data_IF_150511072633
#
_entry.id   IF_150511072633
#
_cell.length_a   1.000
_cell.length_b   1.000
_cell.length_c   1.000
_cell.angle_alpha   90.00
_cell.angle_beta   90.00
_cell.angle_gamma   90.00
#
_symmetry.space_group_name_H-M   'P 1'
#
loop_
_entity.id
_entity.type
_entity.pdbx_description
1 polymer ?
#
# COMPACT_ATOMS: atom_id res chain seq x y z
N UNK A 1 11.53 19.21 12.75
CA UNK A 1 12.38 17.67 12.80
C UNK A 1 12.12 16.95 13.43
N UNK A 2 12.25 16.92 14.91
CA UNK A 2 11.66 16.07 15.43
C UNK A 2 10.36 15.08 14.66
N UNK A 3 9.23 15.45 14.57
CA UNK A 3 8.26 15.19 14.14
C UNK A 3 8.62 14.60 12.84
N UNK A 4 9.02 15.17 11.89
CA UNK A 4 9.56 14.75 10.29
C UNK A 4 10.00 13.77 9.93
N UNK A 5 11.25 13.38 11.52
CA UNK A 5 12.26 12.09 11.36
C UNK A 5 11.37 10.97 12.01
N UNK A 6 9.72 11.28 13.13
CA UNK A 6 9.18 10.53 13.64
C UNK A 6 8.10 9.92 12.10
N UNK A 7 8.00 10.24 11.39
CA UNK A 7 6.94 10.16 10.25
C UNK A 7 8.01 9.25 9.14
N UNK A 8 9.12 9.69 8.97
CA UNK A 8 10.48 9.41 8.15
C UNK A 8 10.11 7.41 8.54
N UNK A 9 10.41 7.61 10.10
CA UNK A 9 10.63 6.24 10.77
C UNK A 9 9.29 4.93 10.71
N UNK A 10 7.79 5.70 10.53
CA UNK A 10 6.87 4.71 10.70
C UNK A 10 6.76 4.63 9.39
N UNK A 11 6.45 5.48 8.18
CA UNK A 11 6.43 5.03 6.97
C UNK A 11 7.73 4.24 6.49
N UNK A 12 8.67 4.31 6.94
CA UNK A 12 10.00 2.94 6.45
C UNK A 12 9.54 1.99 7.11
N UNK A 13 9.15 1.62 8.36
CA UNK A 13 8.84 0.86 8.93
C UNK A 13 7.12 0.43 7.88
N UNK A 14 6.38 0.94 7.55
CA UNK A 14 4.96 0.31 6.97
C UNK A 14 5.74 -0.18 5.31
N UNK A 15 6.25 0.43 4.88
CA UNK A 15 7.17 0.02 3.29
C UNK A 15 7.91 -0.92 3.30
N UNK A 16 8.51 -1.43 4.58
CA UNK A 16 9.31 -2.63 4.74
C UNK A 16 8.22 -3.78 5.00
N UNK A 17 7.62 -3.27 6.04
CA UNK A 17 6.42 -4.39 5.89
C UNK A 17 5.66 -4.48 5.04
N UNK A 18 4.98 -3.62 4.09
CA UNK A 18 4.27 -3.87 2.89
C UNK A 18 5.17 -4.89 1.96
N UNK A 19 5.99 -4.47 2.20
CA UNK A 19 6.98 -5.38 1.25
C UNK A 19 7.03 -7.17 1.28
N UNK A 20 6.61 -7.60 2.46
CA UNK A 20 6.34 -8.86 2.41
C UNK A 20 4.87 -9.23 2.13
N UNK A 21 4.00 -8.43 1.45
CA UNK A 21 2.48 -8.71 1.20
C UNK A 21 3.08 -9.66 -0.16
N UNK A 22 3.26 -9.27 -1.25
CA UNK A 22 3.48 -10.10 -2.50
C UNK A 22 4.04 -11.80 -1.97
N UNK A 23 4.89 -11.98 -1.01
CA UNK A 23 5.37 -13.18 -0.66
C UNK A 23 4.17 -13.60 0.22
N UNK A 24 3.47 -13.42 1.12
CA UNK A 24 2.30 -13.75 1.36
C UNK A 24 1.27 -13.86 0.76
N UNK A 25 0.94 -13.55 -0.41
CA UNK A 25 -0.30 -13.39 -1.63
C UNK A 25 0.64 -15.13 -2.35
N UNK A 26 1.88 -15.02 -2.45
CA UNK A 26 2.32 -16.28 -3.16
C UNK A 26 2.47 -17.74 -2.40
N UNK A 27 2.87 -17.53 -1.11
CA UNK A 27 2.69 -18.35 -0.33
C UNK A 27 1.09 -18.85 -0.05
N UNK A 28 0.18 -18.35 -0.15
CA UNK A 28 -1.30 -18.36 0.11
C UNK A 28 -1.78 -18.81 -0.80
N UNK A 29 -1.56 -18.76 -2.52
CA UNK A 29 -1.75 -19.32 -3.69
C UNK A 29 -0.96 -20.80 -3.75
N UNK A 30 0.13 -20.56 -3.05
CA UNK A 30 0.71 -22.37 -3.44
C UNK A 30 0.34 -23.27 -2.08
N UNK A 31 0.01 -22.63 -1.35
CA UNK A 31 -0.53 -23.16 -0.62
C UNK A 31 -2.24 -24.30 -0.52
N UNK A 32 -2.82 -23.47 -1.51
CA UNK A 32 -3.95 -23.68 -2.37
C UNK A 32 -5.26 -23.22 -2.41
N UNK A 33 -4.85 -21.98 -1.61
CA UNK A 33 -5.71 -20.43 -1.61
C UNK A 33 -6.09 -19.85 -2.99
N UNK A 34 -7.18 -19.00 -3.04
CA UNK A 34 -6.78 -17.66 -4.33
C UNK A 34 -7.21 -16.72 -3.85
N UNK A 35 -7.11 -15.64 -4.97
CA UNK A 35 -6.92 -14.45 -4.89
C UNK A 35 -8.08 -13.60 -4.43
N UNK A 36 -9.27 -14.09 -4.54
CA UNK A 36 -10.43 -13.49 -4.12
C UNK A 36 -10.41 -13.98 -2.94
N UNK A 37 -10.15 -14.76 -2.08
CA UNK A 37 -10.13 -15.51 -1.01
C UNK A 37 -8.98 -15.14 -0.23
N UNK A 38 -8.18 -14.38 -0.58
CA UNK A 38 -6.49 -13.92 -0.10
C UNK A 38 -7.60 -12.34 0.25
N UNK A 39 -8.19 -11.45 -0.58
CA UNK A 39 -8.67 -10.48 -0.50
C UNK A 39 -9.70 -10.17 0.63
N UNK A 40 -10.68 -11.49 0.52
CA UNK A 40 -11.67 -11.20 0.77
C UNK A 40 -11.59 -11.21 2.20
N UNK A 41 -11.28 -12.55 2.73
CA UNK A 41 -10.78 -13.47 3.83
C UNK A 41 -9.52 -12.39 4.90
N UNK A 42 -8.98 -11.99 4.02
CA UNK A 42 -7.53 -11.39 4.73
C UNK A 42 -8.14 -9.64 5.40
N UNK A 43 -9.72 -8.78 4.87
CA UNK A 43 -10.07 -7.95 5.53
C UNK A 43 -10.95 -8.22 6.26
N UNK A 44 -11.43 -9.81 6.08
CA UNK A 44 -12.61 -10.39 7.06
C UNK A 44 -11.47 -10.31 8.93
N UNK A 45 -10.47 -10.99 8.42
CA UNK A 45 -9.61 -11.59 9.64
C UNK A 45 -9.12 -10.21 10.29
N UNK A 46 -8.92 -9.01 9.64
CA UNK A 46 -8.09 -7.91 10.07
C UNK A 46 -9.19 -7.11 10.69
N UNK A 47 -10.82 -7.02 10.49
CA UNK A 47 -11.92 -7.25 11.22
C UNK A 47 -11.90 -7.20 12.37
N UNK A 48 -11.73 -9.01 12.60
CA UNK A 48 -12.05 -9.63 13.62
C UNK A 48 -10.67 -9.31 14.65
N UNK A 49 -9.72 -9.49 14.11
CA UNK A 49 -8.50 -9.11 14.84
C UNK A 49 -8.34 -7.55 15.76
N UNK A 50 -8.84 -6.50 15.21
CA UNK A 50 -9.37 -5.25 14.99
C UNK A 50 -9.77 -5.03 15.94
N UNK A 51 -11.36 -5.55 16.11
CA UNK A 51 -12.74 -5.58 17.34
C UNK A 51 -12.03 -6.19 18.04
N UNK A 52 -11.50 -7.05 18.21
CA UNK A 52 -11.01 -8.01 19.50
C UNK A 52 -10.14 -7.13 20.34
N UNK A 53 -8.73 -6.80 19.48
CA UNK A 53 -8.23 -5.73 20.34
C UNK A 53 -8.69 -4.45 20.60
N UNK A 54 -9.66 -3.46 19.99
CA UNK A 54 -10.22 -2.54 20.42
C UNK A 54 -11.06 -2.60 21.76
N UNK A 55 -11.28 -3.80 21.58
CA UNK A 55 -12.41 -4.25 23.23
C UNK A 55 -11.77 -4.87 24.21
N UNK A 56 -10.30 -5.34 23.83
CA UNK A 56 -9.61 -6.48 25.07
C UNK A 56 -9.09 -4.38 25.49
N UNK A 57 -8.67 -3.76 25.01
CA UNK A 57 -7.40 -2.19 25.25
C UNK A 57 -8.87 -1.62 25.61
N UNK A 58 -10.40 -1.86 25.88
CA UNK A 58 -11.36 -0.93 26.04
C UNK A 58 -11.26 0.62 25.55
N UNK A 59 -10.64 0.60 23.75
CA UNK A 59 -10.51 1.52 23.05
C UNK A 59 -12.31 1.90 22.53
N UNK A 60 -12.16 3.07 22.24
CA UNK A 60 -13.52 3.58 21.81
C UNK A 60 -13.72 3.22 20.08
N UNK A 61 -14.83 2.96 19.62
CA UNK A 61 -15.20 2.53 17.92
C UNK A 61 -15.67 3.46 17.77
N UNK A 62 -16.44 4.53 18.59
CA UNK A 62 -16.78 6.29 18.78
C UNK A 62 -16.12 7.17 17.28
N UNK A 63 -16.70 7.53 16.45
CA UNK A 63 -15.67 8.69 15.36
C UNK A 63 -16.95 9.65 14.76
N UNK A 64 -16.26 10.93 14.76
CA UNK A 64 -16.94 11.99 14.71
C UNK A 64 -18.25 11.98 13.23
N UNK A 65 -19.13 12.21 13.84
CA UNK A 65 -20.15 11.77 12.07
C UNK A 65 -19.80 12.04 11.09
N UNK A 66 -19.13 13.17 10.67
CA UNK A 66 -18.27 14.27 10.20
C UNK A 66 -17.68 13.49 9.67
N UNK A 67 -16.71 12.59 9.88
CA UNK A 67 -15.70 11.80 9.19
C UNK A 67 -16.05 10.42 8.59
N UNK A 68 -17.17 9.82 8.82
CA UNK A 68 -17.83 8.88 8.41
C UNK A 68 -17.94 8.40 6.49
N UNK A 69 -18.21 9.80 6.34
CA UNK A 69 -18.42 9.62 4.48
C UNK A 69 -16.84 9.26 4.04
N UNK A 70 -15.70 10.10 5.15
CA UNK A 70 -15.02 10.40 4.22
C UNK A 70 -13.78 8.54 4.94
N UNK A 71 -14.15 8.45 6.07
CA UNK A 71 -13.79 7.03 5.97
C UNK A 71 -14.06 5.67 5.16
N UNK A 72 -15.59 5.90 4.42
CA UNK A 72 -16.24 5.04 3.55
C UNK A 72 -15.55 5.14 2.10
N UNK A 73 -15.14 6.46 2.16
CA UNK A 73 -14.75 6.75 0.58
C UNK A 73 -13.08 6.17 0.31
N UNK A 74 -12.23 6.68 2.02
CA UNK A 74 -11.00 5.98 1.73
C UNK A 74 -11.04 4.55 1.94
N UNK A 75 -12.13 3.71 2.41
CA UNK A 75 -12.08 2.20 2.40
C UNK A 75 -12.75 2.00 1.31
N UNK A 76 -13.46 2.53 0.31
CA UNK A 76 -13.70 2.25 -1.00
C UNK A 76 -12.34 2.56 -1.91
N UNK A 77 -11.49 3.79 -2.13
CA UNK A 77 -10.35 3.72 -2.48
C UNK A 77 -9.22 2.49 -2.07
N UNK A 78 -9.47 2.27 -0.39
CA UNK A 78 -8.15 1.24 -0.28
C UNK A 78 -8.91 -0.35 -1.09
N UNK A 79 -9.87 -0.95 -1.11
CA UNK A 79 -10.35 -1.81 -1.39
C UNK A 79 -10.57 -1.87 -3.16
N UNK A 80 -10.75 -1.03 -3.80
CA UNK A 80 -10.99 -1.07 -5.55
C UNK A 80 -9.11 -1.08 -5.76
N UNK A 81 -8.11 -0.13 -5.21
CA UNK A 81 -6.62 -0.14 -4.68
C UNK A 81 -6.14 -1.76 -5.13
N UNK A 82 -6.59 -2.34 -3.94
CA UNK A 82 -6.15 -3.51 -3.89
C UNK A 82 -7.13 -4.65 -5.07
N UNK A 83 -8.23 -4.41 -5.51
CA UNK A 83 -8.97 -5.19 -6.68
C UNK A 83 -8.05 -4.97 -7.52
N UNK A 84 -7.89 -3.98 -7.75
CA UNK A 84 -7.25 -3.42 -9.21
C UNK A 84 -6.09 -3.97 -9.61
N UNK A 85 -5.12 -3.71 -8.47
CA UNK A 85 -4.08 -4.47 -8.46
C UNK A 85 -3.80 -5.96 -8.67
N UNK A 86 -4.27 -6.86 -8.20
CA UNK A 86 -4.57 -8.30 -7.94
C UNK A 86 -5.27 -8.64 -8.69
N UNK A 87 -5.94 -8.02 -9.82
CA UNK A 87 -6.89 -8.57 -11.26
C UNK A 87 -5.66 -8.06 -12.40
N UNK A 88 -5.05 -7.04 -11.76
CA UNK A 88 -4.08 -6.88 -13.48
C UNK A 88 -2.82 -7.69 -13.25
N UNK A 89 -2.56 -8.62 -11.71
CA UNK A 89 -1.79 -10.07 -12.45
C UNK A 89 -2.43 -10.88 -12.92
N UNK A 90 -3.58 -11.07 -13.75
CA UNK A 90 -3.85 -11.98 -14.57
C UNK A 90 -3.45 -11.51 -15.98
N UNK A 91 -3.18 -10.11 -16.21
CA UNK A 91 -2.55 -9.67 -17.52
C UNK A 91 -0.89 -9.42 -17.80
N UNK A 92 -0.36 -9.24 -16.29
CA UNK A 92 1.05 -8.66 -16.27
C UNK A 92 1.60 -9.48 -15.80
N UNK A 93 2.88 -9.77 -15.82
CA UNK A 93 3.56 -10.12 -14.80
C UNK A 93 3.70 -9.33 -13.37
N UNK A 94 3.58 -9.60 -12.14
CA UNK A 94 3.55 -9.38 -10.97
C UNK A 94 4.79 -7.77 -10.60
N UNK A 95 5.37 -8.48 -11.69
CA UNK A 95 6.80 -7.32 -10.81
C UNK A 95 6.30 -5.83 -12.08
N UNK A 96 6.06 -6.16 -13.17
CA UNK A 96 5.61 -5.18 -13.83
C UNK A 96 4.15 -3.98 -13.65
N UNK A 97 3.30 -5.17 -13.21
CA UNK A 97 2.07 -4.77 -12.49
C UNK A 97 2.24 -3.31 -11.13
N UNK A 98 3.32 -4.31 -10.13
CA UNK A 98 3.59 -3.67 -9.13
C UNK A 98 4.69 -2.47 -9.22
N UNK A 99 4.99 -2.27 -10.45
CA UNK A 99 6.20 -1.36 -11.13
C UNK A 99 5.18 -0.36 -11.13
N UNK A 100 4.01 -0.30 -11.66
CA UNK A 100 3.35 0.47 -12.30
C UNK A 100 1.94 0.94 -11.10
N UNK A 101 1.90 0.23 -10.05
CA UNK A 101 0.92 0.72 -9.20
C UNK A 101 2.26 1.78 -8.02
N UNK A 102 3.58 1.26 -8.06
CA UNK A 102 4.57 2.37 -7.24
C UNK A 102 4.51 3.49 -7.62
N UNK A 103 3.76 4.02 -8.97
CA UNK A 103 3.81 5.58 -9.36
C UNK A 103 2.88 6.27 -8.62
N UNK A 104 2.71 5.45 -7.77
CA UNK A 104 1.45 5.90 -6.68
C UNK A 104 1.88 7.26 -5.73
N UNK A 105 3.12 7.59 -5.35
CA UNK A 105 4.03 8.72 -5.06
C UNK A 105 3.41 10.16 -6.37
N UNK A 106 4.06 9.77 -7.64
CA UNK A 106 4.11 10.59 -8.08
C UNK A 106 2.63 10.92 -8.27
N UNK A 107 1.34 10.22 -8.69
CA UNK A 107 -0.17 10.76 -8.85
C UNK A 107 -0.64 11.53 -7.37
N UNK A 108 0.03 11.05 -6.39
CA UNK A 108 -0.26 11.53 -4.99
C UNK A 108 0.37 13.08 -4.87
N UNK A 109 1.16 13.31 -5.34
CA UNK A 109 1.80 15.05 -5.48
C UNK A 109 1.08 15.45 -7.30
N UNK A 110 0.83 14.86 -8.06
CA UNK A 110 0.12 15.66 -9.30
C UNK A 110 -1.20 15.76 -8.80
N UNK A 111 -2.20 14.85 -7.81
CA UNK A 111 -3.72 14.99 -7.41
C UNK A 111 -3.29 16.45 -6.25
N UNK A 112 -2.22 16.08 -5.16
CA UNK A 112 -2.28 17.46 -4.37
C UNK A 112 -2.18 18.25 -4.94
N UNK A 113 -1.80 18.30 -6.10
CA UNK A 113 -1.36 20.09 -6.67
C UNK A 113 -2.73 20.32 -7.75
N UNK A 114 -3.53 19.44 -8.17
CA UNK A 114 -4.55 19.50 -9.20
C UNK A 114 -5.62 19.38 -7.93
N UNK A 115 -5.92 18.82 -7.65
CA UNK A 115 -7.28 18.86 -6.51
C UNK A 115 -7.30 19.57 -5.68
N UNK A 116 -6.05 20.12 -4.77
CA UNK A 116 -5.50 20.18 -3.36
C UNK A 116 -4.87 21.81 -3.66
N UNK A 117 -4.29 21.71 -4.43
CA UNK A 117 -3.64 23.36 -5.19
C UNK A 117 -2.42 23.51 -3.82
N UNK A 118 -1.79 22.34 -3.67
CA UNK A 118 -0.94 21.79 -3.39
C UNK A 118 0.51 22.79 -3.20
N UNK A 119 1.66 23.14 -3.21
CA UNK A 119 2.90 24.20 -3.96
C UNK A 119 4.32 23.20 -3.31
N UNK A 120 4.22 21.92 -4.05
CA UNK A 120 5.28 21.41 -4.28
C UNK A 120 6.45 21.91 -4.71
N UNK A 121 7.76 22.30 -4.12
CA UNK A 121 9.29 22.58 -4.48
C UNK A 121 9.76 21.22 -5.30
N UNK A 122 10.24 22.32 -6.68
CA UNK A 122 10.93 21.93 -7.66
C UNK A 122 11.89 20.63 -6.94
N UNK A 123 12.48 20.25 -6.07
CA UNK A 123 13.84 19.53 -5.59
C UNK A 123 12.77 17.95 -5.47
N UNK A 124 11.55 18.27 -4.89
CA UNK A 124 10.50 17.08 -4.32
C UNK A 124 10.04 16.78 -6.03
N UNK A 125 9.61 17.42 -6.71
CA UNK A 125 9.40 17.18 -8.16
C UNK A 125 10.25 16.12 -8.62
N UNK A 126 11.63 16.74 -8.89
CA UNK A 126 12.84 15.83 -8.90
C UNK A 126 12.63 14.43 -8.71
N UNK A 127 12.67 14.54 -7.16
CA UNK A 127 12.83 13.41 -6.24
C UNK A 127 11.38 12.26 -6.78
N UNK A 128 10.62 12.89 -7.00
CA UNK A 128 9.94 12.21 -7.14
C UNK A 128 9.65 11.23 -8.67
N UNK A 129 9.92 12.05 -9.86
CA UNK A 129 10.41 11.69 -11.10
C UNK A 129 11.95 10.34 -11.22
N UNK A 130 12.49 11.02 -10.48
CA UNK A 130 13.87 9.62 -10.77
C UNK A 130 13.50 8.48 -9.34
N UNK A 131 12.87 8.85 -8.26
CA UNK A 131 12.04 7.21 -7.91
C UNK A 131 10.74 6.50 -8.67
N UNK A 132 10.24 7.69 -9.23
CA UNK A 132 9.08 6.68 -10.24
C UNK A 132 10.17 5.66 -11.58
N UNK A 133 11.35 6.68 -11.90
CA UNK A 133 11.60 6.29 -12.68
C UNK A 133 12.78 4.51 -12.27
N UNK A 134 12.87 5.00 -11.26
CA UNK A 134 13.91 4.16 -10.83
C UNK A 134 12.63 2.44 -10.32
N UNK A 135 11.43 2.78 -10.04
CA UNK A 135 10.57 1.64 -9.58
C UNK A 135 10.67 0.76 -11.06
N UNK A 136 10.99 1.61 -12.27
CA UNK A 136 10.56 0.87 -13.71
C UNK A 136 11.43 -0.27 -13.80
N UNK A 137 12.97 -0.21 -13.01
CA UNK A 137 14.23 -1.55 -12.65
C UNK A 137 13.89 -2.86 -12.58
N UNK A 138 12.72 -2.34 -11.50
CA UNK A 138 12.27 -3.42 -10.83
C UNK A 138 11.10 -4.59 -12.08
N UNK A 139 11.00 -4.29 -12.99
CA UNK A 139 10.16 -4.62 -14.21
C UNK A 139 10.90 -5.64 -14.74
N UNK A 140 10.97 -6.75 -14.75
CA UNK A 140 11.45 -7.81 -15.85
C UNK A 140 10.73 -8.48 -16.41
N UNK A 141 10.96 -8.53 -17.79
CA UNK A 141 10.36 -8.81 -19.36
C UNK A 141 8.79 -8.70 -19.46
N UNK A 142 8.65 -7.99 -20.47
CA UNK A 142 7.87 -6.89 -21.19
C UNK A 142 7.37 -8.34 -22.41
N UNK A 143 6.36 -9.14 -22.03
CA UNK A 143 5.50 -9.66 -23.22
C UNK A 143 4.53 -9.41 -23.92
N UNK A 144 4.92 -9.24 -25.45
CA UNK A 144 4.35 -8.52 -26.39
C UNK A 144 2.76 -9.29 -26.57
N UNK A 145 1.78 -8.59 -26.27
CA UNK A 145 0.34 -9.21 -27.11
C UNK A 145 -0.85 -8.95 -25.47
N UNK A 146 -1.75 -8.01 -25.90
CA UNK A 146 -3.07 -8.07 -24.72
C UNK A 146 -2.88 -7.45 -23.98
N UNK A 147 -1.89 -6.75 -22.80
CA UNK A 147 -1.60 -6.00 -21.78
C UNK A 147 -2.28 -5.17 -21.80
N UNK A 148 -2.56 -4.10 -22.60
CA UNK A 148 -3.32 -3.01 -22.19
C UNK A 148 -4.07 -3.05 -21.09
N UNK A 149 -4.92 -3.91 -21.12
CA UNK A 149 -5.72 -3.82 -19.51
C UNK A 149 -5.38 -4.07 -18.12
N UNK A 150 -4.14 -4.83 -18.17
CA UNK A 150 -3.53 -4.96 -17.03
C UNK A 150 -2.88 -3.94 -16.71
N UNK A 151 -2.21 -3.04 -17.64
CA UNK A 151 -1.65 -1.56 -17.59
C UNK A 151 -2.42 -0.88 -16.95
N UNK A 152 -3.73 -0.51 -17.84
CA UNK A 152 -4.75 0.70 -17.30
C UNK A 152 -5.35 0.25 -15.47
N UNK A 153 -5.49 -1.43 -15.63
CA UNK A 153 -5.58 -1.75 -13.86
C UNK A 153 -4.23 -1.54 -12.55
N UNK A 154 -3.21 -1.72 -13.07
CA UNK A 154 -1.98 -1.18 -12.31
C UNK A 154 -2.30 -0.19 -12.13
N UNK A 155 -2.33 1.00 -12.97
CA UNK A 155 -1.83 1.96 -13.23
C UNK A 155 -3.27 3.00 -12.39
N UNK A 156 -4.36 2.42 -12.40
CA UNK A 156 -5.86 2.91 -11.97
C UNK A 156 -5.57 2.81 -10.37
N UNK A 157 -4.63 1.57 -9.89
CA UNK A 157 -4.89 0.69 -8.35
C UNK A 157 -3.73 1.74 -7.48
N UNK A 158 -2.53 2.51 -8.47
CA UNK A 158 -1.63 3.33 -8.09
C UNK A 158 -2.59 4.67 -7.59
N UNK A 159 -3.29 5.13 -8.89
CA UNK A 159 -3.83 6.35 -8.78
C UNK A 159 -5.07 6.18 -7.55
N UNK A 160 -5.67 5.35 -7.38
CA UNK A 160 -6.64 4.98 -6.10
C UNK A 160 -6.07 4.84 -4.61
N UNK A 161 -4.85 4.01 -4.22
CA UNK A 161 -4.07 4.29 -3.60
C UNK A 161 -3.48 5.83 -3.40
N UNK A 162 -3.13 6.49 -4.39
CA UNK A 162 -2.83 7.90 -4.04
C UNK A 162 -4.22 9.13 -3.41
N UNK A 163 -5.36 8.45 -3.69
CA UNK A 163 -6.51 9.22 -3.57
C UNK A 163 -6.90 8.59 -1.87
N UNK A 164 -6.54 7.38 -1.32
CA UNK A 164 -6.90 7.15 -0.05
C UNK A 164 -5.89 7.78 0.82
N UNK A 165 -4.54 7.67 0.27
CA UNK A 165 -3.65 8.83 1.25
C UNK A 165 -4.27 10.14 1.06
N UNK A 166 -4.32 10.79 0.46
CA UNK A 166 -4.92 12.13 0.22
C UNK A 166 -5.80 12.63 1.14
N UNK A 167 -7.17 11.37 0.71
CA UNK A 167 -8.55 11.67 1.43
C UNK A 167 -8.10 11.49 2.94
N UNK A 168 -7.23 10.38 3.46
CA UNK A 168 -6.50 10.12 5.03
C UNK A 168 -6.01 11.54 4.97
N UNK A 169 -5.14 12.14 4.84
CA UNK A 169 -4.59 13.65 5.19
C UNK A 169 -5.59 14.96 5.09
N UNK A 170 -6.12 14.96 4.10
CA UNK A 170 -7.06 16.12 3.28
C UNK A 170 -8.44 16.14 4.29
N UNK A 171 -8.83 15.07 4.83
CA UNK A 171 -10.18 15.04 5.89
C UNK A 171 -9.75 15.05 6.93
N UNK A 172 -8.48 15.15 7.61
CA UNK A 172 -7.88 14.85 9.23
C UNK A 172 -8.80 13.87 9.65
N UNK A 173 -8.32 12.68 8.80
CA UNK A 173 -7.70 11.06 9.56
C UNK A 173 -7.54 10.39 10.31
N UNK A 174 -6.17 11.09 9.96
CA UNK A 174 -5.42 10.85 10.80
C UNK A 174 -5.47 11.32 12.15
N UNK A 175 -6.36 12.22 13.04
CA UNK A 175 -6.70 12.56 14.09
C UNK A 175 -7.55 11.19 14.77
N UNK A 176 -7.75 10.38 13.85
CA UNK A 176 -8.60 9.18 14.69
C UNK A 176 -7.20 7.89 15.12
N UNK A 177 -7.81 7.55 16.10
CA UNK A 177 -6.61 6.47 16.55
C UNK A 177 -6.55 5.68 15.59
N UNK A 178 -5.48 5.26 14.86
CA UNK A 178 -4.91 4.76 13.96
C UNK A 178 -5.98 2.76 13.70
N UNK A 179 -5.78 2.38 14.74
CA UNK A 179 -6.52 1.15 14.83
C UNK A 179 -7.87 0.95 14.72
N UNK A 180 -8.33 2.34 15.22
CA UNK A 180 -10.11 2.19 14.86
C UNK A 180 -10.21 3.10 13.39
N UNK A 181 -9.41 3.50 13.11
CA UNK A 181 -9.36 4.10 11.30
C UNK A 181 -9.27 2.56 10.61
N UNK A 182 -7.79 1.89 10.88
CA UNK A 182 -7.69 0.83 9.91
C UNK A 182 -9.30 -0.47 10.25
N UNK A 183 -9.56 -0.43 11.55
CA UNK A 183 -11.03 -1.20 11.77
C UNK A 183 -11.66 -0.61 10.10
N UNK A 184 -12.00 0.39 10.19
CA UNK A 184 -13.72 1.06 9.58
C UNK A 184 -13.39 1.04 8.18
N UNK A 185 -11.49 0.95 7.30
CA UNK A 185 -11.24 1.03 6.55
C UNK A 185 -11.24 -0.16 6.11
N UNK A 186 -11.16 -1.61 7.09
CA UNK A 186 -10.81 -3.22 6.60
C UNK A 186 -12.44 -3.40 6.50
N UNK A 187 -13.48 -2.85 7.50
CA UNK A 187 -14.94 -3.60 7.38
C UNK A 187 -15.54 -2.73 6.16
N UNK A 188 -15.30 -1.28 5.25
CA UNK A 188 -15.50 -1.52 4.25
C UNK A 188 -15.02 -1.65 3.32
N UNK A 189 -14.17 -2.05 3.51
CA UNK A 189 -13.22 -2.88 2.36
C UNK A 189 -13.52 -4.31 2.01
N UNK A 190 -14.18 -4.78 3.52
CA UNK A 190 -14.65 -6.28 3.50
C UNK A 190 -15.97 -6.22 2.45
N UNK A 191 -16.89 -5.51 3.08
CA UNK A 191 -18.31 -5.12 2.04
C UNK A 191 -18.15 -4.80 0.97
N UNK A 192 -17.28 -3.80 0.31
CA UNK A 192 -16.66 -3.59 -0.74
C UNK A 192 -16.41 -4.91 -1.52
N UNK A 193 -15.29 -6.14 -0.87
CA UNK A 193 -15.14 -7.13 -1.98
C UNK A 193 -16.26 -8.11 -2.28
N UNK A 194 -17.45 -7.97 -1.19
CA UNK A 194 -18.64 -8.45 -1.36
C UNK A 194 -19.34 -8.03 -2.39
N UNK A 195 -19.16 -6.72 -2.68
CA UNK A 195 -20.02 -6.33 -3.67
C UNK A 195 -19.90 -6.30 -5.25
N UNK A 196 -18.39 -6.37 -5.09
CA UNK A 196 -17.51 -7.05 -6.49
C UNK A 196 -17.27 -8.05 -6.59
N UNK A 197 -18.51 -8.46 -6.26
CA UNK A 197 -18.62 -10.64 -7.42
C UNK A 197 -17.20 -11.06 -6.38
N UNK A 198 -16.72 -10.94 -5.13
CA UNK A 198 -15.34 -11.62 -5.03
C UNK A 198 -16.22 -12.75 -4.62
N UNK A 199 -16.98 -12.95 -4.26
CA UNK A 199 -17.69 -14.09 -3.25
C UNK A 199 -17.52 -15.12 -4.35
N UNK A 200 -17.95 -15.04 -5.75
CA UNK A 200 -17.96 -16.23 -6.80
C UNK A 200 -17.10 -16.79 -7.10
N UNK A 201 -15.91 -16.95 -6.53
CA UNK A 201 -14.35 -17.65 -6.89
C UNK A 201 -14.27 -18.17 -5.53
N UNK A 202 -14.73 -18.07 -4.07
CA UNK A 202 -14.46 -18.49 -2.66
C UNK A 202 -14.37 -20.04 -2.73
N UNK A 203 -13.07 -20.88 -2.47
CA UNK A 203 -12.60 -21.98 -2.20
C UNK A 203 -13.58 -22.56 -1.56
N UNK A 204 -14.19 -23.67 -1.29
CA UNK A 204 -14.81 -24.37 -0.61
C UNK A 204 -14.07 -24.82 1.24
N UNK A 205 -13.04 -25.19 0.58
CA UNK A 205 -12.39 -25.46 1.86
C UNK A 205 -10.25 -24.84 1.72
N UNK A 206 -10.30 -23.55 2.83
CA UNK A 206 -9.07 -23.25 2.72
C UNK A 206 -7.91 -23.51 3.97
N UNK A 207 -6.93 -24.52 2.85
CA UNK A 207 -5.91 -25.41 3.80
C UNK A 207 -5.64 -24.77 4.34
N UNK A 208 -5.16 -25.45 6.11
CA UNK A 208 -4.57 -24.38 7.51
C UNK A 208 -3.36 -24.00 6.92
N UNK A 209 -2.06 -24.55 6.71
CA UNK A 209 -1.18 -23.78 6.13
C UNK A 209 -1.60 -22.02 5.52
N UNK A 210 -2.13 -22.58 4.10
CA UNK A 210 -2.82 -21.09 3.82
C UNK A 210 -3.31 -20.30 4.83
N UNK A 211 -4.23 -20.51 5.18
CA UNK A 211 -5.31 -19.69 6.79
C UNK A 211 -4.19 -19.13 7.39
N UNK A 212 -3.19 -19.74 8.10
CA UNK A 212 -2.37 -19.04 9.14
C UNK A 212 -1.27 -18.10 8.05
N UNK A 213 -1.14 -18.67 6.79
CA UNK A 213 -0.23 -17.28 6.25
C UNK A 213 -1.09 -15.97 6.04
N UNK A 214 -2.38 -16.27 5.88
CA UNK A 214 -3.74 -15.14 5.74
C UNK A 214 -3.75 -14.45 6.59
N UNK A 215 -3.51 -15.36 8.33
CA UNK A 215 -3.80 -14.34 9.43
C UNK A 215 -2.59 -13.84 10.03
N UNK A 216 -1.24 -14.28 9.42
CA UNK A 216 -0.32 -13.47 9.83
C UNK A 216 -0.15 -12.00 8.75
N UNK A 217 -0.81 -12.36 7.54
CA UNK A 217 -0.43 -11.17 6.65
C UNK A 217 -1.79 -10.11 7.27
N UNK A 218 -2.78 -10.49 8.02
CA UNK A 218 -3.96 -9.78 8.05
C UNK A 218 -3.34 -8.80 9.48
N UNK A 219 -2.50 -9.33 10.32
CA UNK A 219 -1.74 -8.90 11.50
C UNK A 219 -1.09 -7.78 10.89
N UNK A 220 0.03 -8.45 10.43
CA UNK A 220 1.12 -7.22 10.15
C UNK A 220 1.15 -6.92 8.29
N UNK A 221 0.30 -7.19 7.43
CA UNK A 221 0.41 -6.17 6.40
C UNK A 221 -1.26 -5.13 6.59
N UNK A 222 -2.18 -5.81 7.05
CA UNK A 222 -3.37 -5.21 7.04
C UNK A 222 -3.37 -4.21 8.20
N UNK A 223 -3.48 -4.79 9.52
CA UNK A 223 -2.85 -3.69 10.80
C UNK A 223 -2.39 -3.24 10.35
N UNK A 224 -0.87 -3.83 11.12
CA UNK A 224 0.29 -2.80 11.66
C UNK A 224 0.44 -2.30 10.42
N UNK A 225 1.04 -2.66 9.04
CA UNK A 225 1.60 -1.39 8.75
C UNK A 225 0.51 -0.30 8.06
N UNK A 226 -0.59 -0.75 8.00
CA UNK A 226 -1.52 0.56 7.51
C UNK A 226 -1.94 1.51 8.72
N UNK A 227 -1.65 1.12 10.10
CA UNK A 227 -1.62 1.93 11.35
C UNK A 227 -0.32 2.63 11.36
N UNK A 228 0.72 2.09 10.45
CA UNK A 228 2.24 3.22 10.98
C UNK A 228 2.12 4.06 9.43
N UNK A 229 1.50 3.25 8.56
CA UNK A 229 1.20 4.38 7.20
C UNK A 229 0.28 5.87 7.45
N UNK A 230 -0.83 5.92 8.19
CA UNK A 230 -1.40 6.89 8.51
C UNK A 230 -1.02 7.48 9.52
N UNK A 231 -0.03 7.09 10.45
CA UNK A 231 1.34 8.07 11.54
C UNK A 231 2.12 8.19 10.66
N UNK A 232 2.30 7.70 9.37
CA UNK A 232 3.13 8.63 8.30
C UNK A 232 2.50 9.72 7.73
N UNK A 233 1.28 9.32 7.05
CA UNK A 233 0.40 10.57 6.94
C UNK A 233 0.34 11.92 7.92
N UNK A 234 0.03 11.15 8.69
CA UNK A 234 0.00 12.35 9.85
C UNK A 234 1.39 13.30 9.94
N UNK A 235 2.24 12.59 10.00
CA UNK A 235 3.36 13.42 10.37
C UNK A 235 3.74 14.11 8.95
N UNK A 236 3.74 13.66 7.80
CA UNK A 236 4.24 14.14 6.55
C UNK A 236 3.67 14.72 5.54
N UNK A 237 2.36 14.62 5.69
CA UNK A 237 1.32 14.56 4.60
C UNK A 237 1.14 13.20 3.63
N UNK A 238 0.24 13.04 2.69
CA UNK A 238 0.62 12.01 1.82
C UNK A 238 0.73 11.75 0.78
N UNK A 239 1.96 13.09 0.09
CA UNK A 239 2.92 12.74 -1.35
C UNK A 239 4.02 12.29 -0.42
N UNK A 240 4.45 12.69 0.62
CA UNK A 240 5.77 12.29 1.63
C UNK A 240 6.08 11.08 2.26
N UNK A 241 4.81 10.90 2.32
CA UNK A 241 4.05 9.76 2.98
C UNK A 241 4.32 8.76 2.09
N UNK A 242 3.65 8.81 0.72
CA UNK A 242 4.03 7.81 -0.23
C UNK A 242 5.64 7.26 -0.92
N UNK A 243 6.46 8.87 -0.95
CA UNK A 243 7.48 8.65 -1.33
C UNK A 243 8.34 7.92 -0.35
N UNK A 244 8.50 7.76 1.10
CA UNK A 244 8.98 7.14 1.86
C UNK A 244 8.58 5.64 1.64
N UNK A 245 7.31 5.51 1.08
CA UNK A 245 6.38 4.02 1.42
C UNK A 245 7.55 3.23 0.27
N UNK A 246 8.11 3.85 -0.61
CA UNK A 246 9.17 2.78 -1.79
C UNK A 246 10.46 2.31 -0.76
N UNK A 247 10.09 2.00 0.01
CA UNK A 247 11.19 1.06 0.95
C UNK A 247 10.05 -0.11 0.64
N UNK A 248 9.02 -0.30 0.49
CA UNK A 248 8.39 -1.80 -0.13
C UNK A 248 8.96 -1.97 -1.27
N UNK A 249 9.23 -1.85 -2.21
CA UNK A 249 9.83 -2.30 -3.49
C UNK A 249 10.83 -2.99 -3.46
N UNK A 250 11.62 -2.21 -2.08
CA UNK A 250 13.05 -2.66 -2.03
C UNK A 250 13.15 -4.11 -1.40
N UNK A 251 12.17 -3.99 0.06
CA UNK A 251 12.08 -5.17 0.28
C UNK A 251 11.42 -6.39 0.17
N UNK A 252 10.41 -5.79 -0.92
CA UNK A 252 9.84 -7.01 -1.88
C UNK A 252 11.13 -7.54 -2.46
N UNK A 253 12.07 -7.03 -2.63
CA UNK A 253 12.96 -7.80 -3.49
C UNK A 253 14.02 -8.65 -2.87
N UNK A 254 14.22 -8.00 -1.72
CA UNK A 254 15.52 -8.69 -0.40
C UNK A 254 13.97 -9.60 0.08
N UNK A 255 12.92 -9.49 0.65
CA UNK A 255 12.15 -10.75 0.70
C UNK A 255 11.95 -12.11 -0.21
N UNK A 256 11.75 -11.73 -1.32
CA UNK A 256 11.78 -12.22 -2.83
C UNK A 256 12.93 -13.25 -2.91
N UNK A 257 13.86 -12.66 -2.68
CA UNK A 257 15.56 -13.35 -2.41
C UNK A 257 15.28 -14.16 -1.60
N UNK A 258 15.04 -13.82 -0.25
CA UNK A 258 15.76 -14.82 1.37
C UNK A 258 14.29 -15.73 1.12
N UNK A 259 13.10 -15.88 0.99
CA UNK A 259 11.87 -16.70 0.95
C UNK A 259 11.71 -17.05 -0.22
N UNK A 260 11.24 -16.64 -1.70
CA UNK A 260 11.15 -17.39 -3.00
C UNK A 260 12.54 -17.53 -3.64
N UNK A 261 13.62 -17.35 -2.86
CA UNK A 261 14.66 -18.05 -3.60
C UNK A 261 15.21 -17.44 -5.03
N UNK A 262 14.73 -15.49 -5.54
CA UNK A 262 14.32 -15.07 -6.23
C UNK A 262 15.96 -14.38 -6.76
N UNK A 263 16.63 -14.24 -7.88
CA UNK A 263 17.88 -13.50 -7.92
C UNK A 263 17.37 -12.15 -7.94
N UNK A 264 18.10 -11.50 -7.34
CA UNK A 264 17.83 -9.68 -7.14
C UNK A 264 18.57 -9.73 -8.77
N UNK A 265 18.30 -8.95 -9.92
CA UNK A 265 18.80 -8.49 -11.01
C UNK A 265 19.75 -7.16 -10.88
N UNK A 266 21.03 -7.01 -11.58
CA UNK A 266 21.26 -5.86 -11.29
C UNK A 266 20.72 -4.02 -11.79
N UNK A 267 19.41 -4.72 -12.86
CA UNK A 267 18.91 -3.77 -12.60
C UNK A 267 17.95 -3.22 -11.61
N UNK A 268 17.20 -4.10 -10.66
CA UNK A 268 16.95 -3.83 -9.73
C UNK A 268 17.86 -3.49 -8.55
N UNK A 269 19.38 -4.31 -8.94
CA UNK A 269 19.82 -3.40 -7.47
C UNK A 269 20.22 -1.93 -7.98
N UNK A 270 20.43 -1.02 -9.05
CA UNK A 270 20.62 -0.01 -9.43
C UNK A 270 19.18 0.65 -9.31
N UNK A 271 17.65 0.08 -9.26
CA UNK A 271 17.00 0.90 -8.93
C UNK A 271 16.80 0.54 -7.13
N UNK A 272 16.80 -0.10 -6.92
CA UNK A 272 17.44 0.02 -5.12
C UNK A 272 18.17 0.97 -4.94
N UNK A 273 19.28 1.52 -5.68
CA UNK A 273 20.18 2.36 -4.82
C UNK A 273 19.81 4.12 -5.84
N UNK A 274 18.74 4.08 -6.77
CA UNK A 274 18.47 5.74 -7.14
C UNK A 274 17.21 5.67 -5.90
N UNK A 275 16.41 4.76 -5.74
CA UNK A 275 14.94 5.19 -4.50
C UNK A 275 16.43 5.64 -3.61
N UNK A 276 16.96 5.30 -2.88
CA UNK A 276 17.58 5.11 -1.83
C UNK A 276 18.31 6.50 -2.14
N UNK A 277 18.72 7.30 -3.30
CA UNK A 277 19.91 8.51 -3.57
C UNK A 277 18.50 9.19 -3.62
N UNK A 278 17.00 9.37 -3.66
CA UNK A 278 15.98 10.39 -3.86
C UNK A 278 15.86 10.68 -2.65
N UNK A 279 15.64 9.74 -1.64
CA UNK A 279 14.56 9.81 -0.55
C UNK A 279 15.87 10.55 0.47
N UNK A 280 16.86 9.92 -0.26
CA UNK A 280 18.00 10.62 0.83
C UNK A 280 18.30 12.35 0.58
N UNK A 281 18.19 12.89 -0.93
CA UNK A 281 18.32 13.99 -1.24
C UNK A 281 17.09 14.93 -0.81
N UNK A 282 15.63 14.36 -0.91
CA UNK A 282 14.32 15.24 0.00
C UNK A 282 14.77 15.26 1.07
N UNK A 283 15.60 14.13 2.31
CA UNK A 283 15.84 14.90 3.72
C UNK A 283 16.46 15.84 3.86
N UNK A 284 17.94 15.96 3.14
CA UNK A 284 18.75 16.98 2.52
C UNK A 284 18.76 17.79 2.39
N UNK A 285 17.59 17.96 1.26
CA UNK A 285 17.68 19.11 0.94
C UNK A 285 16.26 19.90 1.62
N UNK A 286 15.47 19.34 1.86
CA UNK A 286 14.09 20.03 3.04
C UNK A 286 14.59 19.89 4.26
N UNK A 287 15.93 19.46 5.21
CA UNK A 287 16.03 20.23 6.39
C UNK A 287 17.31 21.98 5.98
N UNK A 288 17.45 22.09 4.60
CA UNK A 288 18.44 22.94 4.34
C UNK A 288 17.05 24.14 4.03
N UNK A 289 15.93 24.24 3.84
CA UNK A 289 14.81 24.89 3.50
C UNK A 289 14.11 25.17 4.80
N UNK A 290 14.20 24.87 6.12
CA UNK A 290 13.92 24.82 7.60
C UNK A 290 15.06 25.96 8.54
#
# INVERSE_FOLDING_TARGET
MKNSFKGITMTAAAGIIFGAFPIFTTLFVQFGGNVDAFNLYGFVLSVVFLAGYILLTKRSFAVPKKLVLWIVLAGVANVVTRILLTYSYQYLDVGIATTLHFLYPLFAAVLGVVCFREKIPLYKWIAFAVASLSVSMFATGVQAGGQWIGIVLAAASGICFALYMLITEKADLTQIDPVVFVFYVSAVSTVGCLFMGVSGSLTESIPIKALIVLALCAIINNVLAFALQQQGVKYLGAAMTALFSLFEPIFSCVFGSIFLQQAISLKSGFGIVLILLSLAATVLLGNRKQ
#
